data_IF_024910249361
#
_entry.id   IF_024910249361
#
_cell.length_a   1.000
_cell.length_b   1.000
_cell.length_c   1.000
_cell.angle_alpha   90.00
_cell.angle_beta   90.00
_cell.angle_gamma   90.00
#
_symmetry.space_group_name_H-M   'P 1'
#
loop_
_entity.id
_entity.type
_entity.pdbx_description
1 polymer ?
#
# COMPACT_ATOMS: atom_id res chain seq x y z
N UNK A 1 -5.30 76.23 43.26
CA UNK A 1 -6.06 75.10 43.35
C UNK A 1 -6.45 74.34 42.23
N UNK A 2 -5.23 73.63 41.21
CA UNK A 2 -5.53 73.38 40.08
C UNK A 2 -6.76 71.60 40.50
N UNK A 3 -7.80 71.54 39.89
CA UNK A 3 -8.56 70.42 39.84
C UNK A 3 -9.39 70.28 38.26
N UNK A 4 -9.14 69.72 37.52
CA UNK A 4 -9.30 69.48 35.65
C UNK A 4 -9.94 68.23 35.90
N UNK A 5 -11.81 68.26 36.00
CA UNK A 5 -12.56 67.02 36.08
C UNK A 5 -12.37 66.46 34.92
N UNK A 6 -11.92 65.42 34.33
CA UNK A 6 -11.67 64.45 33.97
C UNK A 6 -13.04 64.15 32.58
N UNK A 7 -12.35 64.16 31.71
CA UNK A 7 -12.92 63.21 30.49
C UNK A 7 -12.44 61.87 30.84
N UNK A 8 -13.06 60.88 30.87
CA UNK A 8 -13.17 59.37 31.34
C UNK A 8 -13.30 58.86 29.75
N UNK A 9 -11.70 58.54 29.32
CA UNK A 9 -11.57 57.13 28.17
C UNK A 9 -11.54 56.11 29.18
N UNK A 10 -11.80 54.92 27.95
CA UNK A 10 -11.53 53.84 28.79
C UNK A 10 -10.16 53.28 28.48
N UNK A 11 -9.68 52.68 29.19
CA UNK A 11 -8.27 52.34 29.18
C UNK A 11 -8.60 50.97 29.23
N UNK A 12 -8.28 50.21 28.44
CA UNK A 12 -8.25 48.45 28.01
C UNK A 12 -6.72 48.48 27.74
N UNK A 13 -6.22 47.78 28.44
CA UNK A 13 -4.82 47.42 28.61
C UNK A 13 -5.21 46.09 27.94
N UNK A 14 -5.06 46.23 26.79
CA UNK A 14 -5.04 44.59 25.69
C UNK A 14 -3.65 44.18 25.78
N UNK A 15 -4.14 42.98 26.70
CA UNK A 15 -2.63 41.70 26.59
C UNK A 15 -2.87 41.55 25.16
N UNK A 16 -1.54 41.97 24.61
CA UNK A 16 -1.09 41.23 23.08
C UNK A 16 -0.19 39.90 23.36
N UNK A 17 -0.84 38.75 22.14
CA UNK A 17 -0.01 37.50 22.67
C UNK A 17 0.85 37.39 21.39
N UNK A 18 2.42 37.35 21.06
CA UNK A 18 2.82 37.18 20.34
C UNK A 18 3.18 35.40 20.00
N UNK A 19 2.56 34.91 18.65
CA UNK A 19 2.92 33.63 18.54
C UNK A 19 3.73 33.70 17.10
N UNK A 20 4.43 32.60 17.17
CA UNK A 20 5.61 32.19 15.98
C UNK A 20 4.89 31.14 15.42
N UNK A 21 4.88 31.35 14.03
CA UNK A 21 3.85 30.40 13.43
C UNK A 21 5.00 30.09 12.17
N UNK A 22 5.63 28.65 11.70
CA UNK A 22 6.27 28.12 10.83
C UNK A 22 5.81 27.75 9.86
N UNK A 23 6.31 28.24 8.78
CA UNK A 23 5.67 27.92 7.14
C UNK A 23 6.65 27.86 6.16
N UNK A 24 6.81 26.89 5.66
CA UNK A 24 7.82 26.43 4.49
C UNK A 24 9.48 26.67 4.77
N UNK A 25 9.64 26.31 6.40
CA UNK A 25 10.91 26.73 6.70
C UNK A 25 10.91 28.10 7.28
N UNK A 26 10.25 29.01 7.04
CA UNK A 26 10.56 30.93 7.27
C UNK A 26 9.41 30.74 9.05
N UNK A 27 9.86 31.36 9.87
CA UNK A 27 9.27 31.66 11.36
C UNK A 27 8.67 33.16 11.24
N UNK A 28 7.33 33.04 11.21
CA UNK A 28 6.45 34.12 10.93
C UNK A 28 5.81 35.04 12.53
N UNK A 29 6.37 36.14 13.06
CA UNK A 29 5.84 36.48 14.23
C UNK A 29 4.55 37.12 14.37
N UNK A 30 3.55 36.51 14.86
CA UNK A 30 2.32 37.18 14.71
C UNK A 30 1.79 37.48 16.20
N UNK A 31 1.60 39.11 16.29
CA UNK A 31 0.42 39.71 17.17
C UNK A 31 -0.82 39.37 17.17
N UNK A 32 -1.77 38.67 18.42
CA UNK A 32 -2.95 38.29 18.35
C UNK A 32 -3.34 39.05 19.74
N UNK A 33 -4.49 39.10 19.88
CA UNK A 33 -5.52 39.40 20.89
C UNK A 33 -5.93 38.10 21.57
N UNK A 34 -6.10 37.77 22.72
CA UNK A 34 -6.34 36.93 23.29
C UNK A 34 -7.67 36.38 23.20
N UNK A 35 -8.48 37.38 22.53
CA UNK A 35 -9.90 36.54 22.22
C UNK A 35 -10.28 36.76 20.81
N UNK A 36 -9.08 36.20 20.61
CA UNK A 36 -9.50 35.70 18.43
C UNK A 36 -9.33 34.66 18.47
N UNK A 37 -10.44 34.08 17.51
CA UNK A 37 -11.08 32.96 17.14
C UNK A 37 -9.66 32.02 16.21
N UNK A 38 -9.78 30.58 16.43
CA UNK A 38 -9.75 29.98 15.18
C UNK A 38 -9.60 31.04 13.83
N UNK A 39 -10.74 30.96 13.57
CA UNK A 39 -11.20 31.32 12.03
C UNK A 39 -10.54 32.90 11.70
N UNK A 40 -10.49 34.10 12.92
CA UNK A 40 -9.84 35.10 12.75
C UNK A 40 -8.43 35.01 12.31
N UNK A 41 -7.62 33.96 13.19
CA UNK A 41 -6.37 33.59 13.38
C UNK A 41 -5.91 33.14 11.98
N UNK A 42 -6.57 32.04 11.17
CA UNK A 42 -6.38 31.73 9.89
C UNK A 42 -6.61 32.90 8.88
N UNK A 43 -7.49 33.76 8.81
CA UNK A 43 -7.66 34.65 8.02
C UNK A 43 -6.45 35.74 8.42
N UNK A 44 -5.86 36.10 9.19
CA UNK A 44 -4.42 36.42 9.44
C UNK A 44 -3.22 35.71 8.85
N UNK A 45 -3.32 34.36 8.54
CA UNK A 45 -2.38 33.93 8.10
C UNK A 45 -2.49 33.77 6.47
N UNK A 46 -3.27 34.10 6.04
CA UNK A 46 -3.73 34.30 4.56
C UNK A 46 -2.43 34.73 3.65
N UNK A 47 -2.81 36.45 4.15
CA UNK A 47 -1.50 37.28 3.11
C UNK A 47 0.11 36.55 3.81
N UNK A 48 0.52 35.98 4.56
CA UNK A 48 1.78 35.62 5.07
C UNK A 48 1.93 34.29 4.12
N UNK A 49 0.56 33.09 4.62
CA UNK A 49 0.94 31.62 3.28
C UNK A 49 0.37 31.85 2.48
N UNK A 50 -0.01 32.59 1.92
CA UNK A 50 -1.29 32.14 0.87
C UNK A 50 -1.69 31.06 0.32
N UNK A 51 -2.17 30.17 1.62
CA UNK A 51 -3.15 29.66 2.27
C UNK A 51 -4.62 29.57 2.47
N UNK A 52 -5.53 29.19 1.46
CA UNK A 52 -6.95 29.93 2.11
C UNK A 52 -7.01 29.04 3.49
N UNK A 53 -8.05 29.66 4.36
CA UNK A 53 -8.62 29.31 5.54
C UNK A 53 -9.02 28.13 5.79
N UNK A 54 -9.58 27.56 5.12
CA UNK A 54 -10.39 26.01 4.52
C UNK A 54 -8.90 24.95 4.67
N UNK A 55 -7.75 25.20 3.75
CA UNK A 55 -6.21 24.39 3.82
C UNK A 55 -5.47 24.53 5.10
N UNK A 56 -5.42 25.84 6.00
CA UNK A 56 -4.56 25.61 6.54
C UNK A 56 -5.12 24.51 7.99
N UNK A 57 -3.90 23.60 8.32
CA UNK A 57 -3.84 22.92 9.37
C UNK A 57 -3.32 23.37 10.46
N UNK A 58 -3.62 23.69 11.59
CA UNK A 58 -2.32 24.58 12.26
C UNK A 58 -2.05 23.31 13.35
N UNK A 59 -1.15 23.53 13.54
CA UNK A 59 -0.19 22.20 14.49
C UNK A 59 0.44 23.14 15.81
N UNK A 60 -0.17 22.89 16.93
CA UNK A 60 0.40 23.70 18.15
C UNK A 60 1.46 22.73 18.37
N UNK A 61 2.91 23.36 18.28
CA UNK A 61 4.20 22.70 19.34
C UNK A 61 4.78 23.97 20.05
N UNK A 62 4.14 23.31 21.51
CA UNK A 62 4.97 24.20 22.77
C UNK A 62 4.53 23.22 23.99
N UNK A 63 5.92 23.58 24.74
CA UNK A 63 5.47 23.02 25.71
C UNK A 63 5.19 24.40 26.90
N UNK A 64 4.37 24.28 27.69
CA UNK A 64 3.44 25.49 28.74
C UNK A 64 4.23 24.87 29.69
N UNK A 65 4.88 25.94 30.74
CA UNK A 65 5.78 25.54 32.34
C UNK A 65 4.40 26.51 33.04
N UNK A 66 3.07 25.59 33.42
CA UNK A 66 1.92 25.56 34.41
C UNK A 66 1.21 26.80 33.86
N UNK A 67 0.09 26.71 35.04
CA UNK A 67 -0.63 25.50 35.14
C UNK A 67 -2.12 25.95 34.72
N UNK A 68 -2.87 25.25 34.96
CA UNK A 68 -4.44 25.47 35.56
C UNK A 68 -4.86 24.57 34.16
N UNK A 69 -6.02 23.30 34.18
CA UNK A 69 -7.16 23.21 33.22
C UNK A 69 -8.36 23.80 33.49
N UNK A 70 -8.96 24.59 32.95
CA UNK A 70 -9.96 24.65 32.92
C UNK A 70 -11.16 23.77 32.13
N UNK A 71 -12.07 22.86 32.72
CA UNK A 71 -12.85 22.64 31.86
C UNK A 71 -13.98 23.86 31.48
N UNK A 72 -13.84 23.99 30.06
CA UNK A 72 -15.37 25.30 29.40
C UNK A 72 -16.49 24.71 29.50
N UNK A 73 -16.90 25.08 30.65
CA UNK A 73 -18.90 24.82 30.98
C UNK A 73 -19.39 25.42 29.98
N UNK A 74 -20.54 24.27 29.57
CA UNK A 74 -21.65 25.00 28.66
C UNK A 74 -22.29 25.69 29.54
N UNK A 75 -23.02 27.11 28.61
CA UNK A 75 -23.94 27.98 29.33
C UNK A 75 -24.80 27.78 27.86
N UNK A 76 -25.84 26.99 28.58
CA UNK A 76 -27.12 26.95 27.76
C UNK A 76 -27.98 28.37 27.32
N UNK A 77 -28.22 28.64 26.38
CA UNK A 77 -28.85 29.76 25.67
C UNK A 77 -30.17 29.64 25.01
N UNK A 78 -31.28 29.81 26.13
CA UNK A 78 -32.53 29.58 26.03
C UNK A 78 -32.85 30.50 24.69
N UNK A 79 -33.46 30.07 23.81
CA UNK A 79 -34.50 30.63 22.57
C UNK A 79 -36.09 30.10 22.58
N UNK A 80 -36.45 31.60 22.48
CA UNK A 80 -37.96 31.11 22.89
C UNK A 80 -38.80 30.00 22.07
N UNK A 81 -39.22 29.43 22.60
CA UNK A 81 -40.25 28.90 21.37
C UNK A 81 -41.44 30.01 20.33
N UNK A 82 -40.88 29.02 19.24
CA UNK A 82 -41.95 29.78 18.43
C UNK A 82 -42.51 28.40 17.32
N UNK A 83 -43.76 28.55 17.26
CA UNK A 83 -44.32 27.22 16.93
C UNK A 83 -44.12 26.46 15.29
N UNK A 84 -44.48 25.18 15.20
CA UNK A 84 -44.46 24.51 13.64
C UNK A 84 -43.74 24.34 12.81
N UNK A 85 -43.94 23.22 12.14
CA UNK A 85 -43.72 22.29 11.14
C UNK A 85 -42.65 21.77 10.98
N UNK A 86 -42.45 20.36 10.92
CA UNK A 86 -41.54 19.28 9.93
C UNK A 86 -40.49 19.80 9.39
N UNK A 87 -39.25 19.23 9.76
CA UNK A 87 -38.37 18.48 8.82
C UNK A 87 -37.60 17.97 9.96
N UNK A 88 -37.19 16.27 9.58
CA UNK A 88 -36.47 15.38 9.81
C UNK A 88 -35.01 15.52 9.25
N UNK A 89 -34.53 16.55 9.43
CA UNK A 89 -33.33 16.65 9.44
C UNK A 89 -32.04 15.48 10.41
N UNK A 90 -32.37 14.29 10.36
CA UNK A 90 -32.07 13.21 10.66
C UNK A 90 -29.94 13.76 11.09
N UNK A 91 -30.06 14.14 12.35
CA UNK A 91 -28.72 14.01 12.95
C UNK A 91 -27.79 12.81 11.95
N UNK A 92 -26.48 13.09 11.79
CA UNK A 92 -25.50 11.82 11.02
C UNK A 92 -25.12 12.13 12.39
N UNK A 93 -25.12 10.57 12.36
CA UNK A 93 -24.33 10.39 13.96
C UNK A 93 -22.64 10.28 13.85
N UNK A 94 -22.09 11.42 14.28
CA UNK A 94 -20.98 10.76 14.31
C UNK A 94 -19.85 9.32 14.57
N UNK A 95 -20.27 8.65 13.35
CA UNK A 95 -20.29 7.34 13.44
C UNK A 95 -19.01 6.68 14.37
N UNK A 96 -18.47 5.95 15.29
CA UNK A 96 -17.57 5.02 15.51
C UNK A 96 -16.59 5.32 14.64
N UNK A 97 -15.21 5.47 14.45
CA UNK A 97 -14.37 4.99 13.49
C UNK A 97 -14.79 3.36 13.07
N UNK A 98 -14.79 1.98 13.59
CA UNK A 98 -15.27 0.47 13.42
C UNK A 98 -16.90 1.20 12.33
N UNK A 99 -17.86 1.74 12.52
CA UNK A 99 -18.82 1.80 12.13
C UNK A 99 -18.76 2.69 10.95
N UNK A 100 -18.11 3.12 10.79
CA UNK A 100 -17.54 4.25 9.50
C UNK A 100 -16.76 3.02 8.78
N UNK A 101 -15.61 2.02 9.03
CA UNK A 101 -15.36 0.92 8.06
C UNK A 101 -16.29 -0.02 7.75
N UNK A 102 -16.60 -0.04 8.66
CA UNK A 102 -17.98 -1.42 8.33
C UNK A 102 -18.97 -0.54 7.28
N UNK A 103 -19.48 0.49 7.17
CA UNK A 103 -20.13 1.00 6.14
C UNK A 103 -19.77 1.35 4.83
N UNK A 104 -18.31 1.77 5.08
CA UNK A 104 -17.68 2.08 3.88
C UNK A 104 -17.05 0.86 3.47
N UNK A 105 -16.97 -0.04 4.00
CA UNK A 105 -15.78 -1.16 3.93
C UNK A 105 -14.30 -0.84 3.74
N UNK A 106 -13.66 0.25 3.75
CA UNK A 106 -12.57 0.35 3.23
C UNK A 106 -12.09 1.01 5.21
N UNK A 107 -10.80 0.38 5.33
CA UNK A 107 -10.39 0.40 6.07
C UNK A 107 -8.67 1.42 5.90
N UNK A 108 -8.68 2.25 6.45
CA UNK A 108 -7.53 3.20 5.91
C UNK A 108 -6.55 3.64 7.15
N UNK A 109 -5.38 2.94 6.84
CA UNK A 109 -4.38 2.74 7.94
C UNK A 109 -2.84 2.89 7.57
N UNK A 110 -2.94 3.60 6.55
CA UNK A 110 -1.41 4.06 5.73
C UNK A 110 -0.93 4.89 6.68
N UNK A 111 0.11 5.39 6.99
CA UNK A 111 0.89 6.41 7.40
C UNK A 111 0.74 6.76 9.12
N UNK A 112 0.28 5.43 10.13
CA UNK A 112 -0.38 5.72 11.11
C UNK A 112 1.00 5.34 12.54
N UNK A 113 1.97 5.16 11.77
CA UNK A 113 3.11 4.27 12.84
C UNK A 113 2.50 3.12 13.66
N UNK A 114 1.85 2.12 12.36
CA UNK A 114 1.97 0.82 12.93
C UNK A 114 2.96 0.15 13.37
N UNK A 115 2.85 -0.87 14.44
CA UNK A 115 3.77 -2.10 14.47
C UNK A 115 2.94 -3.50 14.54
N UNK A 116 1.58 -2.76 14.72
CA UNK A 116 0.74 -4.52 14.17
C UNK A 116 -0.83 -3.54 14.03
N UNK A 117 -1.87 -4.31 13.27
CA UNK A 117 -2.39 -4.42 12.59
C UNK A 117 -3.75 -4.46 14.03
N UNK A 118 -4.12 -3.19 14.08
CA UNK A 118 -5.01 -2.83 15.54
C UNK A 118 -6.39 -4.55 15.30
N UNK A 119 -6.69 -4.73 16.62
CA UNK A 119 -7.70 -5.04 16.50
C UNK A 119 -9.36 -5.34 16.12
N UNK A 120 -9.28 -3.68 16.37
CA UNK A 120 -10.71 -3.50 15.87
C UNK A 120 -11.24 -3.88 14.46
N UNK A 121 -9.82 -3.97 13.44
CA UNK A 121 -10.05 -4.23 12.05
C UNK A 121 -10.27 -5.37 11.79
N UNK A 122 -10.06 -6.58 12.25
CA UNK A 122 -11.10 -8.55 12.84
C UNK A 122 -12.46 -7.99 12.84
N UNK A 123 -12.90 -6.84 13.85
CA UNK A 123 -14.24 -6.61 14.18
C UNK A 123 -15.26 -6.12 12.98
N UNK A 124 -14.29 -5.80 11.59
CA UNK A 124 -14.84 -5.46 10.90
C UNK A 124 -15.45 -6.53 9.52
N UNK A 125 -14.96 -7.74 10.05
CA UNK A 125 -15.60 -9.04 9.39
C UNK A 125 -15.40 -8.87 7.51
N UNK A 126 -16.61 -9.70 7.18
CA UNK A 126 -16.96 -9.63 6.09
C UNK A 126 -17.33 -7.97 5.49
N UNK A 127 -17.53 -6.81 6.19
CA UNK A 127 -17.59 -5.62 5.86
C UNK A 127 -16.56 -5.27 5.11
N UNK A 128 -15.52 -5.15 5.59
CA UNK A 128 -14.08 -4.69 4.91
C UNK A 128 -13.90 -5.38 3.62
N UNK A 129 -13.55 -4.55 2.91
CA UNK A 129 -13.39 -5.01 1.57
C UNK A 129 -11.81 -4.47 1.09
N UNK A 130 -11.51 -3.47 1.65
CA UNK A 130 -10.22 -2.88 1.41
C UNK A 130 -9.67 -2.01 2.52
N UNK A 131 -8.59 -2.85 3.00
CA UNK A 131 -7.47 -2.79 3.93
C UNK A 131 -6.46 -2.16 3.69
N UNK A 132 -6.07 -1.03 4.01
CA UNK A 132 -4.87 -0.14 3.23
C UNK A 132 -4.07 -0.12 4.69
N UNK A 133 -2.68 -0.73 5.18
CA UNK A 133 -2.36 -0.69 5.96
C UNK A 133 -0.53 -0.33 5.48
N UNK A 134 -0.37 0.59 4.44
CA UNK A 134 0.93 1.06 3.40
C UNK A 134 2.14 1.96 4.69
N UNK A 135 2.60 1.66 4.61
CA UNK A 135 4.13 2.96 5.03
C UNK A 135 3.72 2.76 6.94
N UNK A 136 3.64 1.90 7.39
CA UNK A 136 3.68 1.47 8.96
C UNK A 136 5.16 0.32 8.92
N UNK A 137 5.45 0.31 10.42
CA UNK A 137 6.36 -0.76 10.78
C UNK A 137 5.47 -1.91 11.14
N UNK A 138 4.78 -2.52 10.35
CA UNK A 138 3.98 -3.62 10.62
C UNK A 138 4.77 -4.96 10.50
N UNK A 139 5.01 -5.82 11.32
CA UNK A 139 6.05 -6.87 11.25
C UNK A 139 4.97 -8.29 11.25
N UNK A 140 3.62 -8.51 12.01
CA UNK A 140 3.34 -9.54 11.20
C UNK A 140 1.34 -9.41 10.78
N UNK A 141 1.06 -10.53 10.44
CA UNK A 141 0.14 -10.59 9.81
C UNK A 141 -0.94 -11.93 10.16
N UNK A 142 -1.54 -11.58 11.24
CA UNK A 142 -1.89 -12.94 11.82
C UNK A 142 -3.03 -13.21 11.82
N UNK A 143 -3.71 -14.55 12.27
CA UNK A 143 -4.76 -15.71 11.31
C UNK A 143 -5.96 -15.18 11.61
N UNK A 144 -5.75 -13.94 12.39
CA UNK A 144 -7.43 -13.28 12.38
C UNK A 144 -7.65 -12.20 11.28
N UNK A 145 -6.57 -12.37 10.75
CA UNK A 145 -6.88 -11.86 8.70
C UNK A 145 -7.99 -12.69 8.38
N UNK A 146 -8.06 -13.88 8.43
CA UNK A 146 -9.20 -15.11 7.75
C UNK A 146 -10.66 -14.37 8.31
N UNK A 147 -10.85 -13.39 9.89
CA UNK A 147 -11.95 -12.76 9.97
C UNK A 147 -12.29 -12.22 8.79
N UNK A 148 -11.58 -11.25 7.85
CA UNK A 148 -12.20 -10.45 6.73
C UNK A 148 -12.33 -11.44 5.29
N UNK A 149 -13.47 -12.00 5.45
CA UNK A 149 -14.00 -12.80 4.94
C UNK A 149 -14.72 -11.91 3.64
N UNK A 150 -14.69 -10.93 3.49
CA UNK A 150 -15.14 -10.16 2.02
C UNK A 150 -13.98 -9.15 2.21
N UNK A 151 -12.76 -9.55 2.20
CA UNK A 151 -11.69 -8.69 1.44
C UNK A 151 -11.32 -8.82 0.06
N UNK A 152 -11.25 -7.76 -0.72
CA UNK A 152 -10.98 -7.88 -2.13
C UNK A 152 -9.73 -7.52 -2.07
N UNK A 153 -9.08 -6.29 -1.33
CA UNK A 153 -7.70 -5.45 -1.71
C UNK A 153 -7.01 -5.48 0.10
N UNK A 154 -5.91 -5.88 -0.25
CA UNK A 154 -4.90 -5.70 0.56
C UNK A 154 -3.62 -5.46 0.04
N UNK A 155 -3.19 -4.10 0.88
CA UNK A 155 -2.13 -3.14 0.58
C UNK A 155 -1.29 -3.39 2.44
N UNK A 156 0.04 -3.83 2.48
CA UNK A 156 0.82 -3.78 3.27
C UNK A 156 2.29 -3.29 2.62
N UNK A 157 2.21 -2.89 1.90
CA UNK A 157 3.71 -1.78 0.68
C UNK A 157 4.33 -1.38 2.17
N UNK A 158 4.93 -1.15 2.26
CA UNK A 158 6.72 -0.20 2.86
C UNK A 158 6.04 -0.85 4.53
N UNK A 159 6.50 -1.84 4.86
CA UNK A 159 6.43 -2.56 6.10
C UNK A 159 7.66 -3.05 6.60
N UNK A 160 7.30 -3.61 7.54
CA UNK A 160 8.45 -4.81 8.46
C UNK A 160 8.54 -6.40 8.00
N UNK A 161 8.05 -6.65 7.42
CA UNK A 161 7.26 -8.32 6.93
C UNK A 161 8.52 -9.13 6.79
N UNK A 162 8.44 -9.99 7.58
CA UNK A 162 9.14 -11.11 7.24
C UNK A 162 8.36 -12.24 6.56
N UNK A 163 9.01 -13.48 5.74
CA UNK A 163 8.67 -14.64 5.69
C UNK A 163 7.21 -15.68 6.63
N UNK A 164 8.13 -15.48 7.90
CA UNK A 164 7.03 -16.03 8.99
C UNK A 164 6.32 -15.40 9.64
N UNK A 165 6.22 -14.15 9.39
CA UNK A 165 5.28 -12.85 10.01
C UNK A 165 3.87 -13.29 9.45
N UNK A 166 3.71 -13.52 8.06
CA UNK A 166 2.86 -14.30 7.38
C UNK A 166 1.92 -15.22 7.58
N UNK A 167 1.01 -15.32 8.15
CA UNK A 167 -0.01 -15.97 8.68
C UNK A 167 -1.14 -16.77 7.13
N UNK A 168 -0.36 -17.28 6.30
CA UNK A 168 -0.64 -18.09 4.76
C UNK A 168 -1.88 -18.71 4.90
N UNK A 169 -2.35 -19.63 5.86
CA UNK A 169 -3.58 -20.14 6.06
C UNK A 169 -4.61 -19.46 6.22
N UNK A 170 -4.48 -18.90 7.62
CA UNK A 170 -5.60 -17.78 7.21
C UNK A 170 -6.12 -16.46 5.96
N UNK A 171 -4.85 -16.22 5.38
CA UNK A 171 -4.79 -15.53 4.61
C UNK A 171 -5.30 -16.16 2.84
N UNK A 172 -5.30 -17.38 3.16
CA UNK A 172 -6.19 -18.17 2.15
C UNK A 172 -7.29 -18.34 1.94
N UNK A 173 -7.92 -18.51 3.35
CA UNK A 173 -8.99 -18.19 3.17
C UNK A 173 -9.85 -17.21 2.40
N UNK A 174 -9.43 -16.09 2.14
CA UNK A 174 -10.17 -15.04 1.43
C UNK A 174 -10.23 -15.29 -0.16
N UNK A 175 -11.30 -15.63 -0.12
CA UNK A 175 -11.74 -16.37 -1.20
C UNK A 175 -12.15 -15.10 -2.21
N UNK A 176 -12.30 -13.70 -2.46
CA UNK A 176 -12.36 -12.54 -2.67
C UNK A 176 -11.35 -11.48 -3.11
N UNK A 177 -9.96 -12.32 -2.26
CA UNK A 177 -8.73 -11.45 -2.48
C UNK A 177 -8.31 -11.47 -4.31
N UNK A 178 -8.59 -9.91 -4.47
CA UNK A 178 -8.57 -10.19 -6.08
C UNK A 178 -6.96 -9.17 -5.99
N UNK A 179 -6.76 -8.43 -4.96
CA UNK A 179 -5.35 -7.68 -4.99
C UNK A 179 -4.33 -8.11 -3.67
N UNK A 180 -3.14 -8.49 -3.80
CA UNK A 180 -2.45 -8.92 -2.53
C UNK A 180 -1.15 -7.56 -2.62
N UNK A 181 -0.63 -6.69 -2.33
CA UNK A 181 0.39 -5.38 -2.24
C UNK A 181 1.31 -6.08 -1.11
N UNK A 182 2.32 -6.36 -1.30
CA UNK A 182 3.23 -6.26 -0.28
C UNK A 182 4.50 -5.93 -0.90
N UNK A 183 4.61 -4.81 -1.35
CA UNK A 183 5.88 -4.30 -2.01
C UNK A 183 7.05 -3.56 -1.35
N UNK A 184 7.75 -3.63 -1.16
CA UNK A 184 9.17 -2.60 0.25
C UNK A 184 8.78 -3.71 1.56
N UNK A 185 8.97 -5.07 1.62
CA UNK A 185 8.98 -5.57 2.64
C UNK A 185 10.30 -6.22 3.03
N UNK A 186 10.80 -7.09 4.14
CA UNK A 186 11.33 -7.75 4.11
C UNK A 186 11.55 -9.42 3.60
N UNK A 187 10.40 -9.53 2.17
CA UNK A 187 10.22 -10.97 2.34
C UNK A 187 11.06 -11.83 1.35
N UNK A 188 12.07 -13.33 1.89
CA UNK A 188 12.80 -13.87 0.77
C UNK A 188 12.40 -14.73 0.60
N UNK A 189 10.75 -15.27 1.03
CA UNK A 189 10.09 -16.96 0.28
C UNK A 189 8.77 -16.24 0.23
N UNK A 190 8.01 -16.77 -0.68
CA UNK A 190 6.47 -16.94 -0.52
C UNK A 190 5.92 -17.97 -0.51
N UNK A 191 4.74 -18.56 0.58
CA UNK A 191 4.68 -19.57 0.41
C UNK A 191 3.88 -20.24 -0.13
N UNK A 192 3.94 -21.84 -0.61
CA UNK A 192 3.33 -22.40 -1.77
C UNK A 192 1.97 -22.69 -1.59
N UNK A 193 1.50 -22.43 -0.42
CA UNK A 193 -0.19 -21.92 0.15
C UNK A 193 -0.72 -20.36 -0.80
N UNK A 194 0.07 -19.94 -1.27
CA UNK A 194 -0.19 -18.56 -2.07
C UNK A 194 -1.14 -19.05 -3.35
N UNK A 195 -0.27 -19.80 -4.18
CA UNK A 195 -1.58 -21.06 -5.01
C UNK A 195 -2.95 -21.29 -4.59
N UNK A 196 -3.82 -20.97 -3.45
CA UNK A 196 -4.96 -21.30 -2.75
C UNK A 196 -5.51 -20.13 -3.26
N UNK A 197 -5.28 -18.77 -3.56
CA UNK A 197 -5.51 -17.62 -3.77
C UNK A 197 -6.55 -17.57 -5.14
N UNK A 198 -7.16 -18.36 -5.34
CA UNK A 198 -7.23 -18.49 -7.01
C UNK A 198 -8.20 -17.23 -7.82
N UNK A 199 -8.47 -16.14 -6.86
CA UNK A 199 -9.51 -15.11 -7.38
C UNK A 199 -8.72 -13.70 -7.50
N UNK A 200 -7.72 -14.17 -6.97
CA UNK A 200 -6.26 -13.37 -6.94
C UNK A 200 -5.91 -12.54 -8.48
N UNK A 201 -5.88 -11.80 -9.07
CA UNK A 201 -5.71 -10.93 -9.97
C UNK A 201 -4.44 -10.66 -10.07
N UNK A 202 -3.93 -9.85 -9.10
CA UNK A 202 -3.03 -8.64 -9.03
C UNK A 202 -2.00 -9.12 -8.07
N UNK A 203 -0.79 -9.76 -8.00
CA UNK A 203 0.17 -9.52 -7.27
C UNK A 203 1.51 -9.25 -6.98
N UNK A 204 1.51 -7.91 -6.09
CA UNK A 204 2.70 -6.97 -5.68
C UNK A 204 3.58 -7.80 -4.91
N UNK A 205 5.08 -7.77 -5.11
CA UNK A 205 5.74 -8.05 -4.12
C UNK A 205 7.15 -7.51 -4.79
N UNK A 206 7.12 -6.36 -5.43
CA UNK A 206 8.68 -5.97 -5.57
C UNK A 206 9.38 -4.94 -4.78
N UNK A 207 10.94 -4.85 -4.86
CA UNK A 207 11.17 -4.23 -3.65
C UNK A 207 11.38 -5.03 -2.74
N UNK A 208 11.39 -6.70 -2.71
CA UNK A 208 11.76 -7.52 -1.64
C UNK A 208 13.02 -8.18 -1.72
N UNK A 209 13.09 -9.10 -0.89
CA UNK A 209 14.15 -10.30 -0.87
C UNK A 209 13.97 -11.29 -1.50
N UNK A 210 13.02 -11.62 -1.74
CA UNK A 210 12.27 -12.88 -3.10
C UNK A 210 13.62 -13.37 -3.64
N UNK A 211 14.01 -14.72 -3.64
CA UNK A 211 15.18 -15.96 -3.85
C UNK A 211 14.36 -16.63 -4.72
N UNK A 212 12.91 -16.74 -4.92
CA UNK A 212 12.31 -17.66 -6.10
C UNK A 212 10.71 -17.10 -5.90
N UNK A 213 10.05 -17.80 -7.09
CA UNK A 213 8.91 -17.63 -6.93
C UNK A 213 8.02 -19.29 -6.47
N UNK A 214 7.34 -19.40 -5.49
CA UNK A 214 7.05 -21.06 -5.53
C UNK A 214 6.50 -21.48 -6.73
N UNK A 215 6.35 -22.86 -7.27
CA UNK A 215 5.75 -23.33 -8.40
C UNK A 215 3.93 -23.25 -8.10
N UNK A 216 3.89 -22.89 -7.15
CA UNK A 216 1.87 -23.03 -7.07
C UNK A 216 1.70 -22.13 -7.38
N UNK A 217 2.54 -20.86 -8.08
CA UNK A 217 2.23 -19.55 -8.45
C UNK A 217 1.21 -19.91 -9.81
N UNK A 218 1.43 -20.70 -10.31
CA UNK A 218 0.62 -21.74 -11.33
C UNK A 218 -1.10 -21.35 -11.31
N UNK A 219 -0.60 -21.82 -10.00
CA UNK A 219 -2.65 -22.03 -9.58
C UNK A 219 -3.57 -20.76 -9.66
N UNK A 220 -2.74 -20.10 -9.77
CA UNK A 220 -3.54 -18.33 -9.60
C UNK A 220 -4.32 -18.23 -11.28
N UNK A 221 -5.11 -18.94 -11.32
CA UNK A 221 -5.02 -18.66 -13.33
C UNK A 221 -5.92 -17.47 -13.41
N UNK A 222 -6.41 -16.75 -12.54
CA UNK A 222 -6.96 -15.52 -12.42
C UNK A 222 -6.11 -13.74 -12.60
N UNK A 223 -4.63 -14.59 -12.50
CA UNK A 223 -3.23 -13.95 -12.11
C UNK A 223 -3.38 -13.26 -13.43
N UNK A 224 -3.43 -11.41 -13.38
CA UNK A 224 -3.43 -10.54 -14.17
C UNK A 224 -2.17 -10.02 -14.58
N UNK A 225 -1.93 -9.73 -13.29
CA UNK A 225 -0.44 -8.26 -12.90
C UNK A 225 0.19 -9.49 -11.73
N UNK A 226 1.76 -9.32 -12.18
CA UNK A 226 2.58 -9.41 -11.64
C UNK A 226 3.58 -8.76 -11.07
N UNK A 227 4.02 -7.92 -10.10
CA UNK A 227 5.12 -6.99 -10.24
C UNK A 227 5.77 -7.41 -9.05
N UNK A 228 7.24 -8.62 -9.27
CA UNK A 228 8.28 -8.81 -8.92
C UNK A 228 9.20 -8.33 -9.08
N UNK A 229 9.79 -7.08 -9.64
CA UNK A 229 11.15 -6.61 -9.81
C UNK A 229 11.67 -6.07 -8.05
N UNK A 230 13.02 -5.50 -8.60
CA UNK A 230 13.47 -5.21 -7.63
C UNK A 230 13.80 -6.41 -6.44
N UNK A 231 13.83 -8.02 -6.77
CA UNK A 231 13.90 -8.89 -5.98
C UNK A 231 15.21 -9.85 -6.39
N UNK A 232 15.53 -10.65 -5.44
CA UNK A 232 16.95 -11.96 -5.82
C UNK A 232 16.24 -13.06 -6.58
N UNK A 233 15.55 -13.01 -7.06
CA UNK A 233 14.30 -14.34 -7.73
C UNK A 233 14.85 -14.97 -9.25
N UNK A 234 16.18 -14.13 -9.72
CA UNK A 234 16.89 -14.01 -10.70
C UNK A 234 18.23 -14.77 -10.35
N UNK A 235 19.11 -14.83 -8.82
CA UNK A 235 20.33 -14.80 -8.78
C UNK A 235 20.43 -16.42 -9.01
N UNK A 236 21.83 -16.16 -9.08
CA UNK A 236 22.46 -17.68 -9.92
C UNK A 236 22.19 -19.16 -9.88
N UNK A 237 21.31 -18.66 -9.03
CA UNK A 237 20.64 -20.53 -8.39
C UNK A 237 19.55 -20.97 -9.37
N UNK A 238 18.61 -20.35 -9.34
CA UNK A 238 17.58 -20.28 -10.45
C UNK A 238 17.59 -20.81 -12.19
N UNK A 239 17.19 -21.55 -12.51
CA UNK A 239 17.54 -22.65 -13.41
C UNK A 239 16.06 -22.55 -14.25
N UNK A 240 14.89 -22.50 -13.36
CA UNK A 240 14.00 -22.75 -13.99
C UNK A 240 12.93 -21.62 -13.54
N UNK A 241 11.57 -20.90 -14.31
CA UNK A 241 10.66 -20.10 -14.16
C UNK A 241 9.21 -20.65 -14.61
N UNK A 242 8.31 -21.27 -14.12
CA UNK A 242 7.03 -22.09 -14.10
C UNK A 242 5.96 -20.92 -14.16
N UNK A 243 5.37 -19.88 -15.24
CA UNK A 243 4.02 -19.53 -15.35
C UNK A 243 2.99 -19.48 -16.13
N UNK A 244 3.05 -20.46 -16.50
CA UNK A 244 2.57 -21.29 -17.66
C UNK A 244 0.52 -21.49 -16.93
N UNK A 245 -0.20 -21.17 -17.59
CA UNK A 245 -1.47 -21.14 -17.44
C UNK A 245 -1.78 -20.06 -16.37
N UNK A 246 -1.84 -19.05 -16.20
CA UNK A 246 -1.86 -17.70 -15.86
C UNK A 246 -2.73 -16.74 -17.14
N UNK A 247 -3.06 -15.79 -16.49
CA UNK A 247 -3.75 -14.59 -17.57
C UNK A 247 -2.91 -13.40 -17.37
N UNK A 248 -1.44 -13.79 -17.09
CA UNK A 248 -0.57 -12.59 -17.16
C UNK A 248 -0.55 -12.27 -18.40
N UNK A 249 -0.56 -10.88 -18.03
CA UNK A 249 -0.19 -9.86 -19.66
C UNK A 249 1.15 -9.16 -19.23
N UNK A 250 1.53 -9.10 -17.93
CA UNK A 250 2.65 -8.32 -17.82
C UNK A 250 4.13 -9.03 -16.90
N UNK A 251 5.46 -8.95 -17.30
CA UNK A 251 6.49 -9.73 -16.62
C UNK A 251 7.20 -8.41 -16.03
N UNK A 252 8.42 -9.05 -14.77
CA UNK A 252 9.21 -7.81 -14.69
C UNK A 252 10.27 -7.55 -15.86
N UNK A 253 9.93 -6.16 -16.22
CA UNK A 253 11.28 -5.85 -17.29
C UNK A 253 12.13 -6.30 -17.62
N UNK A 254 12.90 -5.88 -16.03
CA UNK A 254 14.18 -6.61 -15.50
C UNK A 254 14.90 -8.13 -16.31
N UNK A 255 13.81 -9.18 -15.97
CA UNK A 255 13.75 -10.31 -16.00
C UNK A 255 15.61 -11.09 -16.54
N UNK A 256 15.38 -10.51 -17.60
CA UNK A 256 16.67 -11.24 -18.67
C UNK A 256 17.87 -10.80 -18.55
N UNK A 257 18.23 -9.31 -18.05
CA UNK A 257 19.46 -8.62 -17.60
C UNK A 257 19.60 -9.34 -16.11
N UNK A 258 18.84 -9.55 -15.05
CA UNK A 258 18.99 -10.06 -14.14
C UNK A 258 19.38 -11.62 -13.71
N UNK A 259 19.05 -12.41 -14.44
CA UNK A 259 18.97 -13.50 -14.50
C UNK A 259 19.54 -14.33 -16.22
N UNK A 260 21.16 -13.91 -15.96
CA UNK A 260 22.24 -14.84 -16.76
C UNK A 260 22.34 -16.42 -16.92
N UNK A 261 21.55 -17.00 -15.56
CA UNK A 261 21.72 -18.21 -15.75
C UNK A 261 20.20 -19.18 -15.64
N UNK A 262 19.33 -18.67 -16.05
CA UNK A 262 17.86 -18.59 -16.30
C UNK A 262 18.04 -19.68 -17.88
N UNK A 263 17.77 -21.13 -17.16
CA UNK A 263 17.95 -21.96 -18.71
C UNK A 263 16.30 -22.25 -18.97
N UNK A 264 15.04 -22.16 -18.58
CA UNK A 264 13.83 -22.77 -18.63
C UNK A 264 13.10 -21.41 -18.21
N UNK A 265 12.10 -20.84 -19.21
CA UNK A 265 10.98 -20.17 -19.00
C UNK A 265 9.66 -20.66 -19.71
N UNK A 266 8.79 -21.29 -18.20
CA UNK A 266 7.78 -21.36 -19.27
C UNK A 266 6.83 -20.64 -19.02
N UNK A 267 5.88 -20.23 -20.23
CA UNK A 267 4.71 -18.92 -20.29
C UNK A 267 3.68 -19.39 -20.61
N UNK A 268 3.66 -20.88 -21.17
CA UNK A 268 2.59 -21.25 -22.03
C UNK A 268 0.56 -20.73 -21.22
N UNK A 269 0.06 -20.93 -22.42
CA UNK A 269 -1.45 -19.89 -21.81
C UNK A 269 -1.22 -18.76 -21.50
N UNK A 270 -0.06 -18.13 -21.43
CA UNK A 270 -0.40 -16.47 -21.10
C UNK A 270 -0.96 -15.64 -22.13
N UNK A 271 -0.97 -14.24 -21.29
CA UNK A 271 -1.36 -13.15 -22.83
C UNK A 271 0.20 -12.52 -22.99
N UNK A 272 1.29 -12.64 -22.61
CA UNK A 272 2.56 -12.57 -22.91
C UNK A 272 2.91 -13.10 -24.04
N UNK A 273 2.98 -11.67 -25.26
CA UNK A 273 3.51 -11.80 -26.35
C UNK A 273 5.15 -12.00 -26.46
N UNK A 274 5.20 -12.70 -27.95
CA UNK A 274 7.06 -12.87 -27.56
C UNK A 274 7.34 -11.18 -27.97
N UNK A 275 6.86 -10.23 -28.50
CA UNK A 275 7.16 -8.89 -29.05
C UNK A 275 7.01 -8.24 -27.62
N UNK A 276 6.43 -8.92 -26.64
CA UNK A 276 6.73 -7.54 -25.39
C UNK A 276 7.91 -8.37 -24.42
N UNK A 277 8.48 -9.81 -24.94
CA UNK A 277 9.85 -9.66 -24.72
C UNK A 277 10.74 -9.76 -24.70
N UNK A 278 10.61 -9.44 -26.01
CA UNK A 278 11.68 -8.96 -26.68
C UNK A 278 12.19 -7.59 -26.81
N UNK A 279 11.11 -6.83 -26.15
CA UNK A 279 11.58 -5.13 -25.42
C UNK A 279 12.34 -5.18 -24.27
N UNK A 280 12.76 -6.30 -22.97
CA UNK A 280 12.72 -6.84 -22.27
C UNK A 280 15.14 -6.62 -22.30
N UNK A 281 15.32 -5.94 -21.97
CA UNK A 281 16.70 -5.88 -21.40
C UNK A 281 17.34 -7.11 -21.09
N UNK A 282 18.22 -7.86 -22.04
CA UNK A 282 18.96 -9.36 -22.03
C UNK A 282 17.95 -10.40 -22.50
N UNK A 283 16.89 -9.76 -23.36
CA UNK A 283 16.18 -11.06 -24.26
C UNK A 283 17.06 -12.09 -25.15
N UNK A 284 17.72 -10.98 -25.43
CA UNK A 284 18.61 -11.79 -27.13
C UNK A 284 19.37 -12.91 -26.89
N UNK A 285 20.14 -12.29 -25.77
CA UNK A 285 21.29 -13.45 -24.73
C UNK A 285 20.60 -14.46 -23.83
N UNK A 286 19.31 -14.02 -23.90
CA UNK A 286 18.28 -15.72 -23.29
C UNK A 286 18.02 -16.90 -24.66
N UNK A 287 17.21 -16.05 -25.59
CA UNK A 287 17.02 -16.21 -26.50
C UNK A 287 18.13 -17.07 -27.66
N UNK A 288 19.40 -16.31 -27.60
CA UNK A 288 20.74 -17.04 -27.86
C UNK A 288 20.92 -18.19 -27.33
N UNK A 289 20.94 -18.14 -25.61
CA UNK A 289 21.59 -19.63 -24.97
C UNK A 289 20.13 -20.37 -25.31
N UNK A 290 18.78 -20.30 -25.44
CA UNK A 290 17.91 -21.43 -25.53
C UNK A 290 18.43 -22.37 -27.42
N UNK A 291 18.09 -21.32 -27.95
CA UNK A 291 18.77 -21.99 -29.27
C UNK A 291 19.88 -22.44 -29.19
N UNK A 292 20.74 -22.20 -28.58
CA UNK A 292 21.86 -23.18 -28.63
C UNK A 292 22.21 -24.52 -28.02
N UNK A 293 21.33 -24.34 -26.77
CA UNK A 293 20.95 -25.77 -26.27
C UNK A 293 19.69 -26.32 -27.34
N UNK A 294 18.62 -25.91 -27.74
CA UNK A 294 18.04 -26.85 -28.76
C UNK A 294 18.37 -27.15 -29.80
N UNK A 295 19.44 -26.59 -30.49
CA UNK A 295 19.73 -26.97 -31.52
C UNK A 295 21.07 -28.08 -31.21
N UNK A 296 22.15 -27.86 -30.30
CA UNK A 296 22.51 -29.15 -29.41
C UNK A 296 21.54 -30.02 -29.54
N UNK A 297 20.23 -30.38 -29.36
CA UNK A 297 19.57 -31.08 -29.03
C UNK A 297 19.09 -31.50 -30.42
N UNK A 298 18.98 -31.02 -31.48
CA UNK A 298 19.50 -31.51 -32.73
C UNK A 298 19.98 -32.00 -33.41
N UNK A 299 21.11 -31.54 -33.42
CA UNK A 299 22.70 -32.13 -33.82
C UNK A 299 23.11 -33.36 -33.27
N UNK A 300 22.20 -34.46 -32.47
CA UNK A 300 22.73 -35.81 -32.18
C UNK A 300 21.61 -36.73 -32.76
N UNK A 301 21.58 -36.46 -34.25
CA UNK A 301 21.41 -37.78 -34.96
C UNK A 301 21.34 -37.40 -36.65
N UNK A 302 22.42 -37.40 -36.96
CA UNK A 302 22.62 -37.87 -38.42
C UNK A 302 24.51 -38.25 -38.01
N UNK A 303 24.23 -39.88 -37.34
CA UNK A 303 25.42 -40.12 -38.03
C UNK A 303 25.70 -40.86 -38.82
N UNK A 304 25.55 -40.49 -39.97
CA UNK A 304 26.09 -41.34 -40.92
C UNK A 304 27.15 -42.34 -40.95
N UNK A 305 26.14 -43.39 -40.68
CA UNK A 305 27.27 -44.89 -40.39
C UNK A 305 27.00 -45.39 -41.70
N UNK A 306 28.45 -45.46 -42.89
CA UNK A 306 28.61 -46.34 -43.18
C UNK A 306 28.59 -47.67 -42.75
N UNK A 307 27.89 -48.35 -43.32
CA UNK A 307 28.14 -49.99 -43.73
C UNK A 307 27.61 -50.48 -44.75
N UNK A 308 27.60 -50.73 -45.77
CA UNK A 308 27.58 -51.63 -46.42
C UNK A 308 27.49 -52.87 -46.46
N UNK A 309 26.36 -53.74 -46.09
CA UNK A 309 26.68 -55.35 -45.33
C UNK A 309 26.49 -56.46 -47.04
N UNK A 310 27.46 -56.32 -47.56
CA UNK A 310 27.52 -56.87 -48.79
C UNK A 310 27.35 -58.79 -48.17
N UNK A 311 25.84 -59.06 -47.81
CA UNK A 311 25.36 -60.49 -47.58
C UNK A 311 25.12 -61.31 -48.85
N UNK A 312 25.87 -62.17 -48.63
CA UNK A 312 26.18 -63.17 -50.19
C UNK A 312 25.00 -64.19 -49.79
N UNK A 313 24.10 -64.26 -50.94
CA UNK A 313 22.91 -65.30 -51.53
C UNK A 313 24.12 -66.15 -52.22
N UNK A 314 23.88 -67.17 -51.33
CA UNK A 314 24.08 -68.79 -51.56
C UNK A 314 23.59 -69.65 -51.11
N UNK A 315 22.80 -70.68 -52.64
CA UNK A 315 21.94 -71.37 -51.62
C UNK A 315 20.30 -71.14 -51.67
#
# INVERSE_FOLDING_TARGET
MEANSGASEPNSNATIITINVKFGGVSIPISISPHLTINGFKSLLLPSTNVLPRGQKLIFKGFTDGPVWKKAQVVPKSRKDDSGSNNDMKKIPVKNRMERWKATGVVALSECNLEVIPDEVWVCGSSARVLDCNNNSITDVPDEIARLTGLDKLFINANEIVDKSIRWEGLTTLKYLTVLSLNHNNLTTLSSTLGSLTSLRELHVSNNKLSGLPNEIRHLTQLEVLRANNNRLFSKKNKALYLGNTRMKSLPSKLFKTCLQLSTLDLHNTKITIDLLRRFEGWDNFDECQRSKHQKQIDFRVGVSRDFDEGVDKN
#
